data_IF_888941239688
#
_entry.id   IF_888941239688
#
_cell.length_a   1.000
_cell.length_b   1.000
_cell.length_c   1.000
_cell.angle_alpha   90.00
_cell.angle_beta   90.00
_cell.angle_gamma   90.00
#
_symmetry.space_group_name_H-M   'P 1'
#
loop_
_entity.id
_entity.type
_entity.pdbx_description
1 polymer ?
#
# COMPACT_ATOMS: atom_id res chain seq x y z
N UNK A 1 -18.87 -35.28 9.76
CA UNK A 1 -17.73 -34.70 10.38
C UNK A 1 -18.07 -33.14 9.68
N UNK A 2 -18.15 -32.15 10.44
CA UNK A 2 -18.00 -31.08 9.81
C UNK A 2 -16.14 -30.60 9.27
N UNK A 3 -16.19 -30.44 7.61
CA UNK A 3 -14.88 -29.94 7.26
C UNK A 3 -14.30 -28.78 8.44
N UNK A 4 -13.08 -29.08 8.91
CA UNK A 4 -11.76 -27.93 10.00
C UNK A 4 -11.69 -26.94 8.88
N UNK A 5 -11.29 -27.26 8.18
CA UNK A 5 -11.13 -26.09 6.90
C UNK A 5 -12.07 -25.72 6.18
N UNK A 6 -13.20 -25.77 6.32
CA UNK A 6 -14.31 -24.83 5.84
C UNK A 6 -14.42 -23.32 6.59
N UNK A 7 -14.52 -22.37 5.14
CA UNK A 7 -13.98 -20.88 5.49
C UNK A 7 -15.21 -20.92 6.48
N UNK A 8 -15.13 -19.62 7.35
CA UNK A 8 -16.13 -19.53 8.64
C UNK A 8 -16.58 -17.94 8.65
N UNK A 9 -17.05 -17.30 8.99
CA UNK A 9 -17.84 -16.12 8.85
C UNK A 9 -16.50 -14.67 10.09
N UNK A 10 -15.87 -16.06 10.63
CA UNK A 10 -14.92 -15.06 11.63
C UNK A 10 -13.79 -14.98 10.87
N UNK A 11 -13.67 -15.72 9.93
CA UNK A 11 -12.41 -15.39 8.86
C UNK A 11 -12.69 -14.42 8.12
N UNK A 12 -12.11 -13.44 8.20
CA UNK A 12 -11.82 -11.82 7.84
C UNK A 12 -11.14 -11.99 6.58
N UNK A 13 -10.88 -12.66 5.75
CA UNK A 13 -9.90 -13.10 4.87
C UNK A 13 -10.27 -11.53 3.47
N UNK A 14 -9.12 -10.71 3.43
CA UNK A 14 -8.97 -9.80 2.11
C UNK A 14 -8.18 -10.20 1.05
N UNK A 15 -7.87 -9.67 0.23
CA UNK A 15 -7.39 -9.57 -1.15
C UNK A 15 -7.06 -8.58 -1.52
N UNK A 16 -5.37 -8.14 -2.14
CA UNK A 16 -5.14 -7.13 -2.82
C UNK A 16 -5.45 -7.03 -4.30
N UNK A 17 -6.18 -6.46 -4.95
CA UNK A 17 -6.16 -6.14 -6.41
C UNK A 17 -5.11 -6.54 -7.36
N UNK A 18 -3.46 -6.17 -6.59
CA UNK A 18 -2.62 -6.54 -7.56
C UNK A 18 -2.66 -7.77 -7.18
N UNK A 19 -2.80 -8.20 -6.17
CA UNK A 19 -2.37 -10.51 -5.98
C UNK A 19 -3.58 -10.53 -7.33
N UNK A 20 -4.92 -10.78 -7.67
CA UNK A 20 -6.15 -11.21 -7.78
C UNK A 20 -5.60 -10.93 -9.55
N UNK A 21 -5.56 -9.37 -9.79
CA UNK A 21 -4.89 -8.86 -10.85
C UNK A 21 -3.97 -9.29 -11.52
N UNK A 22 -3.01 -9.98 -10.69
CA UNK A 22 -1.52 -10.12 -11.74
C UNK A 22 -1.61 -10.97 -12.24
N UNK A 23 -1.03 -10.30 -13.83
CA UNK A 23 -1.15 -10.92 -15.18
C UNK A 23 -0.12 -11.86 -15.33
N UNK A 24 0.93 -12.24 -14.24
CA UNK A 24 1.74 -12.90 -14.74
C UNK A 24 3.00 -12.28 -15.46
N UNK A 25 4.40 -12.57 -15.31
CA UNK A 25 5.16 -12.01 -16.15
C UNK A 25 6.54 -12.85 -16.11
N UNK A 26 6.05 -13.15 -17.61
CA UNK A 26 7.30 -13.95 -18.45
C UNK A 26 8.70 -13.02 -18.54
N UNK A 27 9.75 -12.77 -18.38
CA UNK A 27 10.83 -11.77 -18.39
C UNK A 27 11.35 -11.83 -20.15
N UNK A 28 11.01 -13.22 -20.79
CA UNK A 28 10.94 -13.17 -21.96
C UNK A 28 9.68 -13.49 -23.14
N UNK A 29 8.40 -12.90 -22.47
CA UNK A 29 7.56 -12.97 -22.75
C UNK A 29 6.11 -12.13 -22.63
N UNK A 30 5.00 -11.87 -23.22
CA UNK A 30 3.93 -11.23 -22.65
C UNK A 30 3.28 -11.82 -21.60
N UNK A 31 2.45 -10.93 -20.58
CA UNK A 31 1.58 -11.36 -19.99
C UNK A 31 0.94 -13.14 -19.74
N UNK A 32 0.71 -13.89 -19.08
CA UNK A 32 0.12 -15.47 -18.94
C UNK A 32 -1.18 -15.51 -18.87
N UNK A 33 -1.53 -14.35 -17.95
CA UNK A 33 -2.81 -13.92 -17.61
C UNK A 33 -3.74 -13.03 -18.60
N UNK A 34 -4.92 -13.12 -18.67
CA UNK A 34 -5.79 -11.70 -18.78
C UNK A 34 -5.85 -11.21 -17.88
N UNK A 35 -6.12 -9.63 -18.16
CA UNK A 35 -6.26 -8.64 -17.62
C UNK A 35 -7.56 -8.85 -16.82
N UNK A 36 -7.74 -8.46 -15.63
CA UNK A 36 -9.38 -8.37 -14.56
C UNK A 36 -9.83 -7.06 -14.73
N UNK A 37 -10.81 -6.48 -14.57
CA UNK A 37 -10.53 -5.43 -14.03
C UNK A 37 -11.03 -5.05 -12.60
N UNK A 38 -11.01 -4.18 -12.03
CA UNK A 38 -11.07 -3.94 -10.21
C UNK A 38 -12.65 -4.29 -10.28
N UNK A 39 -13.33 -4.18 -11.28
CA UNK A 39 -14.75 -4.52 -10.93
C UNK A 39 -15.13 -6.36 -11.22
N UNK A 40 -14.32 -6.91 -11.89
CA UNK A 40 -14.03 -8.45 -12.05
C UNK A 40 -13.95 -8.68 -10.50
N UNK A 41 -13.19 -8.26 -10.23
CA UNK A 41 -12.02 -8.86 -9.25
C UNK A 41 -12.96 -8.99 -8.15
N UNK A 42 -13.79 -7.97 -7.65
CA UNK A 42 -14.93 -7.99 -6.97
C UNK A 42 -15.84 -8.99 -6.58
N UNK A 43 -16.25 -8.86 -7.91
CA UNK A 43 -17.61 -10.47 -8.16
C UNK A 43 -16.94 -11.53 -8.05
N UNK A 44 -15.51 -11.91 -8.42
CA UNK A 44 -14.66 -13.06 -8.27
C UNK A 44 -14.27 -13.35 -6.80
N UNK A 45 -14.00 -12.21 -6.24
CA UNK A 45 -13.77 -12.14 -4.84
C UNK A 45 -15.28 -12.33 -4.01
N UNK A 46 -16.08 -11.83 -4.31
CA UNK A 46 -17.74 -12.22 -3.74
C UNK A 46 -18.01 -13.71 -3.75
N UNK A 47 -17.94 -14.37 -5.05
CA UNK A 47 -18.31 -15.90 -5.51
C UNK A 47 -17.61 -16.72 -4.45
N UNK A 48 -16.23 -16.53 -4.22
CA UNK A 48 -15.09 -17.43 -3.00
C UNK A 48 -15.50 -16.82 -1.80
N UNK A 49 -16.48 -16.12 -1.56
CA UNK A 49 -16.51 -15.66 0.00
C UNK A 49 -15.90 -14.67 0.76
N UNK A 50 -14.88 -14.03 -0.08
CA UNK A 50 -13.78 -13.11 0.79
C UNK A 50 -14.56 -12.48 1.62
N UNK A 51 -14.03 -12.05 2.69
CA UNK A 51 -14.71 -10.67 3.50
C UNK A 51 -14.33 -9.52 2.83
N UNK A 52 -13.22 -9.01 2.19
CA UNK A 52 -13.29 -7.25 1.31
C UNK A 52 -11.97 -7.23 0.22
N UNK A 53 -11.48 -6.50 0.06
CA UNK A 53 -10.62 -6.42 -0.97
C UNK A 53 -10.03 -4.76 -0.68
N UNK A 54 -8.60 -5.41 -0.78
CA UNK A 54 -7.56 -3.95 -0.57
C UNK A 54 -6.80 -3.75 -1.81
N UNK A 55 -6.33 -2.36 -1.88
CA UNK A 55 -5.81 -2.01 -3.42
C UNK A 55 -4.43 -0.43 -3.03
N UNK A 56 -3.60 -0.72 -3.84
CA UNK A 56 -3.30 0.64 -4.36
C UNK A 56 -3.75 1.27 -5.34
N UNK A 57 -3.82 2.86 -4.85
CA UNK A 57 -4.82 3.65 -5.62
C UNK A 57 -4.69 3.66 -7.20
N UNK A 58 -2.96 3.32 -7.72
CA UNK A 58 -3.17 2.79 -8.94
C UNK A 58 -3.69 1.66 -9.52
N UNK A 59 -3.68 0.90 -8.65
CA UNK A 59 -4.52 -0.69 -8.90
C UNK A 59 -6.04 -0.50 -9.16
N UNK A 60 -6.59 0.67 -8.50
CA UNK A 60 -8.18 1.10 -9.05
C UNK A 60 -8.27 2.28 -9.94
N UNK A 61 -7.53 2.92 -9.95
CA UNK A 61 -7.59 4.57 -10.62
C UNK A 61 -6.20 4.59 -11.66
N UNK A 62 -6.08 4.65 -12.97
CA UNK A 62 -4.83 4.56 -13.21
C UNK A 62 -4.46 6.27 -12.86
N UNK A 63 -2.87 5.64 -13.00
CA UNK A 63 -2.40 7.25 -12.89
C UNK A 63 -2.09 8.78 -13.82
N UNK A 64 -2.92 8.66 -14.44
CA UNK A 64 -3.26 8.89 -16.13
C UNK A 64 -4.99 9.50 -16.42
N UNK A 65 -5.59 8.82 -15.49
CA UNK A 65 -6.60 9.46 -15.68
C UNK A 65 -7.13 10.47 -15.36
N UNK A 66 -8.61 10.94 -16.25
CA UNK A 66 -8.50 12.54 -15.95
C UNK A 66 -9.97 12.64 -14.58
N UNK A 67 -10.58 13.74 -14.23
CA UNK A 67 -11.63 13.44 -13.23
C UNK A 67 -12.08 13.01 -13.77
N UNK A 68 -13.39 12.90 -14.89
CA UNK A 68 -14.11 12.45 -15.25
C UNK A 68 -14.25 10.72 -15.08
N UNK A 69 -12.67 9.94 -15.45
CA UNK A 69 -12.76 8.69 -15.85
C UNK A 69 -12.51 8.13 -14.06
N UNK A 70 -11.73 8.84 -13.50
CA UNK A 70 -11.59 9.14 -12.17
C UNK A 70 -12.88 8.36 -11.39
N UNK A 71 -14.04 9.58 -11.37
CA UNK A 71 -15.22 9.44 -10.75
C UNK A 71 -16.03 8.27 -11.20
N UNK A 72 -16.30 7.73 -12.87
CA UNK A 72 -16.78 6.46 -13.44
C UNK A 72 -15.98 5.31 -12.51
N UNK A 73 -14.45 5.10 -12.53
CA UNK A 73 -14.19 4.11 -11.93
C UNK A 73 -14.67 3.92 -10.70
N UNK A 74 -14.48 5.12 -9.84
CA UNK A 74 -14.73 5.02 -8.33
C UNK A 74 -16.24 4.47 -7.73
N UNK A 75 -16.78 5.15 -9.04
CA UNK A 75 -18.50 4.93 -8.81
C UNK A 75 -19.17 3.36 -9.56
N UNK A 76 -18.12 2.85 -10.25
CA UNK A 76 -18.26 1.47 -10.55
C UNK A 76 -17.58 0.26 -9.79
N UNK A 77 -17.21 0.77 -8.99
CA UNK A 77 -15.97 0.11 -7.92
C UNK A 77 -16.77 0.13 -6.22
N UNK A 78 -17.59 1.25 -5.85
CA UNK A 78 -18.83 1.40 -5.16
C UNK A 78 -20.01 0.04 -5.22
N UNK A 79 -20.30 0.53 -6.84
CA UNK A 79 -21.33 -0.54 -6.98
C UNK A 79 -21.47 -2.09 -6.80
N UNK A 80 -20.02 -2.39 -7.49
CA UNK A 80 -19.25 -3.61 -7.18
C UNK A 80 -19.67 -4.20 -5.45
N UNK A 81 -18.89 -2.94 -5.03
CA UNK A 81 -18.59 -3.71 -3.92
C UNK A 81 -20.51 -3.81 -2.86
N UNK A 82 -21.19 -2.89 -3.34
CA UNK A 82 -22.60 -2.59 -2.89
C UNK A 82 -23.33 -4.08 -2.90
N UNK A 83 -22.89 -4.69 -4.22
CA UNK A 83 -23.72 -5.87 -4.97
C UNK A 83 -22.98 -6.81 -4.46
N UNK A 84 -21.54 -7.16 -4.02
CA UNK A 84 -21.41 -8.30 -3.40
C UNK A 84 -21.05 -8.38 -1.56
N UNK A 85 -21.25 -7.19 -1.18
CA UNK A 85 -21.16 -6.60 0.38
C UNK A 85 -19.59 -6.64 0.68
N UNK A 86 -18.92 -7.09 0.01
CA UNK A 86 -16.87 -6.88 0.12
C UNK A 86 -17.09 -5.35 0.88
N UNK A 87 -16.09 -5.67 1.68
CA UNK A 87 -15.44 -4.25 2.44
C UNK A 87 -13.90 -3.77 2.03
N UNK A 88 -13.52 -2.78 2.35
CA UNK A 88 -12.28 -2.08 2.06
C UNK A 88 -11.77 -1.28 3.49
N UNK A 89 -11.13 -2.63 3.92
CA UNK A 89 -10.59 -2.17 4.97
C UNK A 89 -9.20 -1.07 5.15
N UNK A 90 -8.91 -1.91 4.46
CA UNK A 90 -6.89 -1.04 3.80
C UNK A 90 -6.95 -0.85 2.09
N UNK A 91 -6.22 0.17 2.36
CA UNK A 91 -5.63 1.41 0.93
C UNK A 91 -4.28 1.31 1.47
N UNK A 92 -4.06 1.49 -0.05
CA UNK A 92 -2.29 2.14 0.19
C UNK A 92 -1.94 3.00 -1.15
N UNK A 93 -0.56 3.51 -0.86
CA UNK A 93 -0.52 4.06 -2.70
C UNK A 93 1.02 3.39 -3.55
N UNK A 94 0.51 3.86 -3.93
CA UNK A 94 1.63 2.92 -5.59
C UNK A 94 2.93 3.91 -5.52
N UNK A 95 4.31 3.80 -4.41
CA UNK A 95 5.11 5.21 -4.77
C UNK A 95 6.42 4.52 -5.12
N UNK A 96 6.05 3.45 -6.08
CA UNK A 96 7.62 2.40 -6.56
C UNK A 96 7.39 1.88 -8.45
N UNK A 97 6.68 1.48 -8.52
CA UNK A 97 5.92 1.34 -10.05
C UNK A 97 6.24 2.60 -10.95
N UNK A 98 5.84 3.61 -11.07
CA UNK A 98 6.39 4.60 -11.74
C UNK A 98 7.71 5.09 -11.37
N UNK A 99 8.51 5.37 -12.71
CA UNK A 99 9.64 6.25 -12.87
C UNK A 99 10.18 7.12 -12.09
N UNK A 100 9.09 7.70 -11.72
CA UNK A 100 9.05 9.29 -10.82
C UNK A 100 9.84 8.90 -9.24
N UNK A 101 9.41 7.32 -9.00
CA UNK A 101 10.02 7.38 -7.74
C UNK A 101 11.17 6.14 -7.62
N UNK A 102 12.03 5.85 -9.05
CA UNK A 102 13.29 5.36 -8.93
C UNK A 102 13.88 5.44 -7.99
N UNK A 103 14.48 6.76 -7.23
CA UNK A 103 15.56 7.13 -6.43
C UNK A 103 14.77 7.21 -5.25
N UNK A 104 13.44 6.84 -5.09
CA UNK A 104 12.73 6.80 -3.24
C UNK A 104 11.40 7.81 -3.87
N UNK A 105 10.35 7.74 -2.87
CA UNK A 105 9.41 8.75 -2.79
C UNK A 105 9.46 10.09 -1.65
N UNK A 106 9.17 9.52 -0.48
CA UNK A 106 9.38 10.39 0.27
C UNK A 106 10.56 10.80 0.74
N UNK A 107 11.70 10.03 0.87
CA UNK A 107 13.76 9.68 0.74
C UNK A 107 13.88 10.40 -0.53
N UNK A 108 13.72 10.39 -1.59
CA UNK A 108 14.27 10.91 -2.88
C UNK A 108 14.94 12.12 -2.62
N UNK A 109 16.23 12.50 -3.19
CA UNK A 109 17.30 13.71 -3.18
C UNK A 109 16.22 15.00 -4.24
N UNK A 110 15.52 14.37 -4.92
CA UNK A 110 14.54 15.77 -5.42
C UNK A 110 13.43 15.84 -4.70
N UNK A 111 13.35 17.43 -4.33
CA UNK A 111 12.46 17.96 -3.75
C UNK A 111 11.27 17.68 -4.20
N UNK A 112 10.99 17.75 -5.01
CA UNK A 112 9.60 17.88 -6.64
C UNK A 112 8.72 16.53 -6.26
N UNK A 113 9.53 15.20 -6.33
CA UNK A 113 9.46 13.60 -6.31
C UNK A 113 8.86 13.36 -4.85
N UNK A 114 8.97 14.25 -3.53
CA UNK A 114 8.73 14.30 -2.40
C UNK A 114 7.73 15.00 -2.62
N UNK A 115 7.44 16.11 -2.89
CA UNK A 115 6.41 16.74 -3.00
C UNK A 115 5.02 16.17 -3.89
N UNK A 116 5.37 15.32 -4.83
CA UNK A 116 4.35 14.95 -5.40
C UNK A 116 3.81 13.49 -4.70
N UNK A 117 4.90 12.56 -4.31
CA UNK A 117 4.42 11.87 -3.22
C UNK A 117 3.24 11.69 -2.18
N UNK A 118 4.12 13.20 -0.91
CA UNK A 118 2.80 13.71 -0.39
C UNK A 118 1.67 13.98 -0.97
N UNK A 119 1.49 14.59 -1.82
CA UNK A 119 0.04 14.97 -2.86
C UNK A 119 -0.65 13.86 -3.50
N UNK A 120 0.49 12.84 -4.00
CA UNK A 120 -0.80 11.76 -4.41
C UNK A 120 -0.69 10.22 -3.31
N UNK A 121 0.26 10.90 -2.31
CA UNK A 121 -0.52 9.60 -1.12
C UNK A 121 -1.88 10.37 -0.10
N UNK A 122 -2.01 11.58 -0.20
CA UNK A 122 -2.86 12.32 0.34
C UNK A 122 -4.72 12.00 -0.56
N UNK A 123 -4.51 12.58 -1.57
CA UNK A 123 -5.39 11.57 -2.55
C UNK A 123 -5.89 10.23 -2.20
N UNK A 124 -4.75 9.62 -2.70
CA UNK A 124 -4.65 7.77 -1.79
C UNK A 124 -5.91 7.93 -0.60
N UNK A 125 -5.07 8.47 0.43
CA UNK A 125 -5.83 8.57 1.57
C UNK A 125 -7.41 8.79 1.54
N UNK A 126 -7.69 10.28 0.83
CA UNK A 126 -8.83 10.65 0.69
C UNK A 126 -10.09 9.61 -0.04
N UNK A 127 -9.54 8.63 -1.06
CA UNK A 127 -9.63 7.79 -1.84
C UNK A 127 -10.21 6.51 -0.80
N UNK A 128 -9.31 6.07 -0.26
CA UNK A 128 -8.91 5.13 0.79
C UNK A 128 -10.52 5.30 1.82
N UNK A 129 -10.20 6.46 2.48
CA UNK A 129 -11.58 6.67 3.72
C UNK A 129 -12.71 6.88 2.93
N UNK A 130 -12.71 7.29 1.64
CA UNK A 130 -14.39 7.65 0.89
C UNK A 130 -14.65 5.38 0.86
N UNK A 131 -13.94 5.14 0.75
CA UNK A 131 -14.10 3.41 0.02
C UNK A 131 -14.23 2.93 1.46
N UNK A 132 -14.22 3.33 2.78
CA UNK A 132 -14.41 2.50 4.05
C UNK A 132 -13.07 2.23 4.65
N UNK A 133 -11.74 2.37 4.48
CA UNK A 133 -10.76 1.97 5.01
C UNK A 133 -10.69 2.72 6.29
N UNK A 134 -9.73 1.70 7.08
CA UNK A 134 -9.53 2.07 8.94
C UNK A 134 -7.71 2.24 8.76
N UNK A 135 -7.03 1.10 7.80
CA UNK A 135 -5.73 1.04 7.93
C UNK A 135 -5.06 1.41 6.51
N UNK A 136 -4.12 2.29 6.99
CA UNK A 136 -3.65 2.88 5.98
C UNK A 136 -1.74 1.88 5.51
N UNK A 137 -1.63 1.33 4.72
CA UNK A 137 -0.39 0.76 4.52
C UNK A 137 0.78 1.50 4.10
N UNK A 138 1.70 1.66 4.51
CA UNK A 138 2.94 2.83 3.90
C UNK A 138 3.86 1.28 3.63
N UNK A 139 4.16 0.94 2.63
CA UNK A 139 5.03 -0.03 2.33
C UNK A 139 6.64 1.19 1.37
N UNK A 140 7.92 0.83 2.42
CA UNK A 140 8.81 1.78 1.42
C UNK A 140 9.27 1.25 0.38
N UNK A 141 9.01 0.69 -0.58
CA UNK A 141 9.90 -0.70 -1.46
C UNK A 141 10.78 0.14 -2.33
N UNK A 142 10.85 1.65 -2.62
CA UNK A 142 12.00 2.24 -3.09
C UNK A 142 12.34 3.20 -1.96
N UNK A 143 12.33 3.11 -1.33
CA UNK A 143 13.15 3.76 0.09
C UNK A 143 14.31 3.47 0.47
N UNK A 144 15.21 3.85 -0.40
CA UNK A 144 16.52 2.72 -0.08
C UNK A 144 17.64 2.89 -1.13
N UNK A 145 18.79 2.60 -1.28
CA UNK A 145 19.69 3.10 -2.28
C UNK A 145 20.23 1.78 -2.69
N UNK A 146 21.15 2.09 -3.96
CA UNK A 146 21.61 0.81 -4.61
C UNK A 146 23.28 0.74 -3.96
N UNK A 147 23.55 1.67 -3.57
CA UNK A 147 25.02 2.06 -3.01
C UNK A 147 24.88 3.57 -1.57
N UNK A 148 25.31 3.30 -0.89
CA UNK A 148 25.50 4.12 0.16
C UNK A 148 26.03 5.36 -0.01
N UNK A 149 26.84 5.26 -1.53
CA UNK A 149 27.37 6.71 -1.45
C UNK A 149 26.43 7.74 -2.17
N UNK A 150 25.27 6.89 -2.95
CA UNK A 150 24.17 7.93 -3.12
C UNK A 150 23.31 8.68 -2.92
N UNK A 151 23.14 8.38 -1.37
CA UNK A 151 22.22 9.34 -0.77
C UNK A 151 22.39 9.14 0.83
N UNK A 152 22.53 10.03 1.67
CA UNK A 152 22.87 10.57 2.85
C UNK A 152 21.71 9.57 3.75
N UNK A 153 21.72 8.48 4.83
CA UNK A 153 20.85 7.72 4.75
C UNK A 153 20.08 8.52 6.44
N UNK A 154 21.14 9.31 7.13
CA UNK A 154 20.34 10.14 8.32
C UNK A 154 19.90 10.91 7.48
N UNK A 155 19.80 12.05 6.21
CA UNK A 155 18.67 12.57 5.86
C UNK A 155 17.40 11.88 5.29
N UNK A 156 17.71 10.99 4.46
CA UNK A 156 16.90 10.02 4.50
C UNK A 156 15.89 9.69 5.28
N UNK A 157 16.25 9.17 6.26
CA UNK A 157 15.32 9.15 7.47
C UNK A 157 14.76 10.03 7.81
N UNK A 158 15.26 11.07 8.29
CA UNK A 158 14.34 12.44 8.39
C UNK A 158 13.59 12.90 7.64
N UNK A 159 13.65 12.54 6.19
CA UNK A 159 12.53 12.99 5.45
C UNK A 159 11.47 11.92 5.69
N UNK A 160 11.53 11.32 5.73
CA UNK A 160 10.57 10.15 5.59
C UNK A 160 10.02 10.04 6.91
N UNK A 161 10.21 10.54 8.33
CA UNK A 161 10.31 11.01 9.33
C UNK A 161 9.10 12.23 9.28
N UNK A 162 9.23 13.08 8.42
CA UNK A 162 8.45 13.93 8.17
C UNK A 162 7.18 13.90 7.27
N UNK A 163 7.97 13.15 6.18
CA UNK A 163 6.44 12.52 5.64
C UNK A 163 5.01 11.78 6.43
N UNK A 164 5.57 10.89 7.30
CA UNK A 164 4.92 10.37 7.94
C UNK A 164 4.02 11.32 9.08
N UNK A 165 4.92 12.19 9.41
CA UNK A 165 3.89 13.28 10.25
C UNK A 165 3.16 14.23 10.17
N UNK A 166 3.89 14.75 8.84
CA UNK A 166 2.52 15.19 7.59
C UNK A 166 1.77 14.47 7.45
N UNK A 167 1.53 13.27 6.77
CA UNK A 167 0.82 12.64 6.70
C UNK A 167 -0.53 11.88 7.73
N UNK A 168 -0.08 11.99 8.81
CA UNK A 168 -0.80 11.63 10.41
C UNK A 168 -1.09 13.34 11.06
N UNK A 169 -0.74 14.09 11.05
CA UNK A 169 -1.56 15.51 10.54
C UNK A 169 -2.32 15.67 10.08
N UNK A 170 -2.14 15.11 8.92
CA UNK A 170 -3.44 15.26 7.67
C UNK A 170 -4.74 14.39 7.92
N UNK A 171 -4.41 13.44 8.48
CA UNK A 171 -5.58 12.65 9.15
C UNK A 171 -5.99 13.29 10.08
N UNK A 172 -5.48 13.49 10.87
CA UNK A 172 -6.07 14.31 11.79
C UNK A 172 -6.85 15.22 11.03
N UNK A 173 -6.52 16.40 10.98
CA UNK A 173 -7.53 17.99 10.44
C UNK A 173 -8.32 17.18 9.73
N UNK A 174 -8.20 16.38 8.66
CA UNK A 174 -9.54 15.71 7.98
C UNK A 174 -10.42 14.94 9.19
N UNK A 175 -10.12 14.89 10.15
CA UNK A 175 -10.56 13.81 11.16
C UNK A 175 -11.40 12.25 10.31
N UNK A 176 -10.51 11.48 10.00
CA UNK A 176 -9.74 10.52 9.62
C UNK A 176 -9.93 9.25 10.29
N UNK A 177 -10.67 8.40 10.72
CA UNK A 177 -10.84 7.35 11.22
C UNK A 177 -9.61 6.46 11.02
N UNK A 178 -8.31 6.48 10.55
CA UNK A 178 -7.52 6.17 9.87
C UNK A 178 -6.38 5.80 11.16
N UNK A 179 -5.82 4.53 10.75
CA UNK A 179 -4.38 4.14 11.55
C UNK A 179 -3.22 3.89 10.44
N UNK A 180 -2.04 4.25 10.81
CA UNK A 180 -1.33 3.72 9.53
C UNK A 180 -0.54 2.46 10.13
N UNK A 181 0.16 1.73 9.09
CA UNK A 181 1.03 0.55 9.33
C UNK A 181 1.99 0.15 8.65
N UNK A 182 3.34 0.14 8.89
CA UNK A 182 4.56 0.26 8.04
C UNK A 182 4.90 -0.98 8.15
N UNK A 183 4.95 -1.08 6.63
CA UNK A 183 5.45 -2.56 5.89
C UNK A 183 7.04 -2.52 5.43
N UNK A 184 7.97 -3.31 5.99
CA UNK A 184 9.39 -3.68 6.41
C UNK A 184 9.60 -4.38 4.99
N UNK A 185 10.55 -4.36 4.53
CA UNK A 185 11.17 -5.23 3.65
C UNK A 185 12.96 -4.59 3.25
N UNK A 186 13.75 -5.67 3.59
CA UNK A 186 15.35 -5.64 3.61
C UNK A 186 15.59 -4.91 1.99
N UNK A 187 14.69 -5.78 1.10
CA UNK A 187 15.37 -5.15 -0.49
C UNK A 187 14.54 -5.68 -1.50
N UNK A 188 14.79 -5.79 -2.63
CA UNK A 188 13.66 -5.77 -3.82
C UNK A 188 12.82 -4.52 -3.57
N UNK A 189 12.50 -3.35 -4.92
CA UNK A 189 13.33 -3.39 -5.66
C UNK A 189 14.71 -2.51 -5.39
N UNK A 190 14.79 -2.03 -4.58
CA UNK A 190 16.27 -1.40 -4.55
C UNK A 190 16.97 -2.61 -3.63
N UNK A 191 18.66 -2.22 -3.52
CA UNK A 191 19.31 -3.17 -2.66
C UNK A 191 19.57 -3.05 -1.21
N UNK A 192 19.50 -1.84 -1.06
CA UNK A 192 19.18 -1.66 0.37
C UNK A 192 17.96 -1.07 0.74
N UNK A 193 16.90 -1.52 1.40
CA UNK A 193 15.70 -0.58 1.86
C UNK A 193 15.80 0.08 3.52
N UNK A 194 15.63 1.13 3.20
CA UNK A 194 15.94 1.74 4.68
C UNK A 194 14.56 0.99 5.73
N UNK A 195 14.87 1.13 6.94
CA UNK A 195 13.91 0.29 8.20
C UNK A 195 13.39 -1.15 7.63
N UNK A 196 14.42 -2.02 7.54
CA UNK A 196 14.81 -3.30 6.46
C UNK A 196 13.61 -4.16 7.63
N UNK A 197 13.46 -3.97 8.51
CA UNK A 197 12.78 -5.15 9.58
C UNK A 197 11.49 -4.59 10.67
N UNK A 198 10.45 -5.40 10.70
CA UNK A 198 9.05 -4.88 11.66
C UNK A 198 9.77 -4.37 13.00
N UNK A 199 11.09 -4.91 13.68
CA UNK A 199 12.09 -4.05 14.73
C UNK A 199 12.11 -2.97 14.39
N UNK A 200 12.93 -2.66 13.25
CA UNK A 200 13.43 -1.23 12.92
C UNK A 200 12.43 0.05 12.61
N UNK A 201 11.10 -0.82 12.40
CA UNK A 201 9.78 0.14 11.99
C UNK A 201 9.09 0.36 13.73
N UNK A 202 9.17 -0.24 14.80
CA UNK A 202 8.76 -0.41 15.91
C UNK A 202 9.56 1.18 16.95
N UNK A 203 10.98 1.05 16.38
CA UNK A 203 11.81 1.97 16.60
C UNK A 203 12.13 3.34 16.61
N UNK A 204 11.67 2.99 15.03
CA UNK A 204 10.83 4.80 14.15
C UNK A 204 9.76 5.21 14.54
N UNK A 205 9.12 4.32 14.52
CA UNK A 205 7.56 4.89 15.12
C UNK A 205 7.71 5.81 16.72
N UNK A 206 8.43 5.14 17.70
CA UNK A 206 8.62 5.79 18.64
C UNK A 206 9.31 7.67 18.66
N UNK A 207 9.97 7.64 17.26
CA UNK A 207 10.56 9.05 16.47
C UNK A 207 9.08 10.00 15.99
N UNK A 208 8.02 9.52 15.89
CA UNK A 208 6.70 10.39 15.41
C UNK A 208 6.57 11.14 16.07
N UNK A 209 5.33 12.58 15.58
CA UNK A 209 4.79 13.28 16.66
C UNK A 209 3.37 12.46 17.10
N UNK A 210 2.82 11.43 16.25
CA UNK A 210 1.74 10.90 16.38
C UNK A 210 2.14 9.64 16.26
N UNK A 211 2.93 8.56 17.22
CA UNK A 211 3.29 6.94 17.38
C UNK A 211 1.67 6.09 17.30
N UNK A 212 0.79 7.53 18.76
CA UNK A 212 -0.27 6.33 18.70
C UNK A 212 -0.95 5.78 17.46
N UNK A 213 -1.16 6.63 16.43
CA UNK A 213 -1.64 6.25 15.29
C UNK A 213 -1.19 5.46 14.09
N UNK A 214 0.55 5.11 14.49
CA UNK A 214 1.25 4.29 13.43
C UNK A 214 1.42 3.03 13.99
N UNK A 215 1.06 2.19 13.84
CA UNK A 215 1.56 0.52 13.69
C UNK A 215 2.59 -0.11 12.97
N UNK A 216 2.59 -1.42 12.66
CA UNK A 216 3.53 -1.99 11.96
C UNK A 216 2.65 -3.08 11.41
N UNK A 217 2.47 -3.36 9.55
CA UNK A 217 2.03 -4.64 8.63
C UNK A 217 2.97 -5.52 8.77
N UNK A 218 3.02 -6.22 9.68
CA UNK A 218 4.44 -7.40 9.47
C UNK A 218 4.25 -8.55 8.04
N UNK A 219 4.88 -8.51 7.16
CA UNK A 219 4.63 -9.31 5.74
C UNK A 219 5.91 -10.54 6.36
N UNK A 220 5.40 -11.76 6.12
CA UNK A 220 5.92 -12.57 6.58
C UNK A 220 7.08 -13.17 6.07
N UNK A 221 6.92 -13.01 4.46
CA UNK A 221 7.89 -13.21 3.31
C UNK A 221 9.11 -12.58 3.35
N UNK A 222 8.70 -10.85 3.85
CA UNK A 222 9.95 -9.77 3.99
C UNK A 222 10.99 -10.38 5.11
N UNK A 223 9.94 -10.35 6.22
CA UNK A 223 10.78 -11.00 7.64
C UNK A 223 11.51 -12.49 6.96
N UNK A 224 11.18 -13.24 6.45
CA UNK A 224 11.75 -14.43 5.83
C UNK A 224 13.13 -13.95 5.09
N UNK A 225 12.78 -12.61 4.51
CA UNK A 225 13.83 -12.50 3.79
C UNK A 225 15.15 -11.41 4.21
N UNK A 226 15.11 -10.92 5.61
CA UNK A 226 15.58 -10.81 6.32
C UNK A 226 16.18 -11.61 7.52
N UNK A 227 15.92 -13.18 7.28
CA UNK A 227 16.54 -13.95 7.84
C UNK A 227 15.77 -13.98 9.79
N UNK A 228 14.49 -13.52 9.32
CA UNK A 228 14.22 -13.51 10.76
C UNK A 228 12.70 -14.62 10.89
N UNK A 229 12.44 -14.65 11.86
CA UNK A 229 10.99 -15.48 12.16
C UNK A 229 10.03 -14.53 12.43
N UNK A 230 8.72 -15.33 11.94
CA UNK A 230 7.49 -14.17 12.42
C UNK A 230 7.17 -15.19 13.17
#
# INVERSE_FOLDING_TARGET
MSDQYAPKPEHKFTFGLWTVGNPGRDPFGPPTRPHLSPVDIVHLLGEVGAYGVNFHDNDLVPIDATPAEHDQIVKDFKKALADTGLKVPMATTNLFSDPAFKDGAFTSNDPRVRAYALSKTMKAMDLGVELGAKVYVVWGGREGVETDAAKDALEAGKRFRDALNFLTHYAKDQKYDLVFALEAKPNEPRHDIYLPTTGSFLGFIETLDHPEMVGVNPEVAHEHMSGLNF
#
